data_IF_659216046534
#
_entry.id   IF_659216046534
#
_cell.length_a   1.000
_cell.length_b   1.000
_cell.length_c   1.000
_cell.angle_alpha   90.00
_cell.angle_beta   90.00
_cell.angle_gamma   90.00
#
_symmetry.space_group_name_H-M   'P 1'
#
loop_
_entity.id
_entity.type
_entity.pdbx_description
1 polymer ?
#
# COMPACT_ATOMS: atom_id res chain seq x y z
N UNK A 1 -45.59 2.13 14.01
CA UNK A 1 -45.62 2.02 12.71
C UNK A 1 -44.03 2.74 12.56
N UNK A 2 -42.63 2.10 12.34
CA UNK A 2 -41.60 2.51 12.30
C UNK A 2 -41.49 2.40 10.17
N UNK A 3 -41.22 3.32 9.95
CA UNK A 3 -41.27 3.17 8.25
C UNK A 3 -39.69 2.71 7.87
N UNK A 4 -39.41 1.49 7.66
CA UNK A 4 -38.71 1.60 7.10
C UNK A 4 -37.75 1.68 5.91
N UNK A 5 -36.93 2.78 5.73
CA UNK A 5 -36.47 3.32 4.76
C UNK A 5 -35.63 2.57 3.85
N UNK A 6 -36.26 1.67 3.30
CA UNK A 6 -35.23 0.90 2.13
C UNK A 6 -34.47 1.75 1.45
N UNK A 7 -32.81 1.82 1.70
CA UNK A 7 -32.27 2.83 1.16
C UNK A 7 -31.78 2.75 -0.34
N UNK A 8 -32.48 3.34 -1.42
CA UNK A 8 -32.74 3.26 -2.92
C UNK A 8 -31.12 2.72 -3.33
N UNK A 9 -31.06 1.54 -3.70
CA UNK A 9 -29.96 1.29 -4.40
C UNK A 9 -29.46 2.34 -5.26
N UNK A 10 -28.11 3.04 -4.77
CA UNK A 10 -27.65 4.36 -5.74
C UNK A 10 -27.07 3.56 -7.42
N UNK A 11 -27.98 3.97 -8.51
CA UNK A 11 -27.77 3.43 -9.81
C UNK A 11 -26.02 3.50 -10.14
N UNK A 12 -25.85 2.17 -10.64
CA UNK A 12 -24.27 1.69 -10.71
C UNK A 12 -23.53 2.42 -11.35
N UNK A 13 -23.70 3.68 -12.08
CA UNK A 13 -23.05 4.28 -13.17
C UNK A 13 -22.67 6.07 -12.03
N UNK A 14 -23.05 6.25 -10.56
CA UNK A 14 -22.72 6.97 -9.50
C UNK A 14 -21.47 5.89 -8.56
N UNK A 15 -21.54 5.02 -8.97
CA UNK A 15 -20.18 3.95 -8.16
C UNK A 15 -18.90 4.57 -8.57
N UNK A 16 -18.36 5.37 -7.90
CA UNK A 16 -16.83 5.30 -7.72
C UNK A 16 -16.26 4.20 -8.72
N UNK A 17 -16.42 3.31 -8.27
CA UNK A 17 -15.75 1.79 -9.40
C UNK A 17 -16.42 1.82 -10.55
N UNK A 18 -17.34 2.45 -11.16
CA UNK A 18 -18.09 2.02 -12.49
C UNK A 18 -17.27 3.01 -13.04
N UNK A 19 -17.33 4.33 -12.66
CA UNK A 19 -16.47 5.56 -13.31
C UNK A 19 -14.98 5.33 -13.21
N UNK A 20 -14.49 4.60 -12.27
CA UNK A 20 -12.91 4.90 -12.73
C UNK A 20 -12.63 3.20 -13.52
N UNK A 21 -13.50 2.47 -13.51
CA UNK A 21 -13.37 1.18 -15.00
C UNK A 21 -13.94 2.30 -16.13
N UNK A 22 -14.68 2.80 -16.49
CA UNK A 22 -15.36 3.52 -17.46
C UNK A 22 -13.92 4.11 -18.00
N UNK A 23 -13.66 5.20 -17.13
CA UNK A 23 -11.77 6.03 -17.11
C UNK A 23 -11.07 5.28 -17.55
N UNK A 24 -10.25 4.20 -17.07
CA UNK A 24 -9.29 3.09 -17.34
C UNK A 24 -9.69 2.65 -18.77
N UNK A 25 -10.81 2.50 -18.97
CA UNK A 25 -10.89 1.64 -20.16
C UNK A 25 -10.95 3.16 -21.74
N UNK A 26 -11.74 4.03 -21.40
CA UNK A 26 -11.77 5.14 -22.27
C UNK A 26 -9.76 5.63 -22.13
N UNK A 27 -9.30 5.17 -21.10
CA UNK A 27 -8.18 5.87 -21.00
C UNK A 27 -6.75 5.32 -22.03
N UNK A 28 -7.01 3.55 -21.88
CA UNK A 28 -6.64 2.64 -23.03
C UNK A 28 -7.02 2.75 -24.18
N UNK A 29 -8.02 3.01 -24.73
CA UNK A 29 -8.27 3.81 -26.09
C UNK A 29 -7.62 4.51 -26.47
N UNK A 30 -7.83 5.71 -25.65
CA UNK A 30 -7.27 7.01 -26.45
C UNK A 30 -5.43 6.45 -26.22
N UNK A 31 -4.87 5.68 -25.43
CA UNK A 31 -3.74 5.88 -25.60
C UNK A 31 -3.37 4.42 -26.89
N UNK A 32 -3.86 3.61 -27.13
CA UNK A 32 -4.11 3.05 -28.25
C UNK A 32 -4.13 3.30 -29.55
N UNK A 33 -5.20 4.55 -29.66
CA UNK A 33 -5.43 4.64 -30.65
C UNK A 33 -4.94 6.13 -31.21
N UNK A 34 -4.25 6.86 -30.57
CA UNK A 34 -3.72 8.31 -30.31
C UNK A 34 -2.85 8.60 -29.27
N UNK A 35 -1.95 7.88 -29.57
CA UNK A 35 -0.42 7.42 -28.87
C UNK A 35 -0.02 9.06 -28.36
N UNK A 36 0.07 9.76 -29.23
CA UNK A 36 0.67 11.43 -28.54
C UNK A 36 -0.40 12.09 -28.15
N UNK A 37 -1.79 11.71 -28.06
CA UNK A 37 -2.56 12.27 -27.17
C UNK A 37 -2.80 11.85 -26.06
N UNK A 38 -2.70 10.66 -26.25
CA UNK A 38 -2.57 10.13 -24.92
C UNK A 38 -1.22 9.86 -23.82
N UNK A 39 -0.16 10.19 -24.34
CA UNK A 39 1.12 10.40 -23.60
C UNK A 39 1.28 12.28 -22.90
N UNK A 40 -0.05 12.99 -24.09
CA UNK A 40 0.08 14.36 -23.47
C UNK A 40 -1.12 14.35 -22.21
N UNK A 41 -1.59 13.39 -21.97
CA UNK A 41 -2.41 13.03 -20.29
C UNK A 41 -2.03 13.41 -19.14
N UNK A 42 -0.93 13.26 -19.24
CA UNK A 42 0.06 12.64 -17.76
C UNK A 42 -0.11 13.25 -17.05
N UNK A 43 -0.28 14.74 -16.74
CA UNK A 43 -1.23 16.08 -16.06
C UNK A 43 -1.61 15.92 -14.96
N UNK A 44 -2.77 14.78 -15.96
CA UNK A 44 -4.09 14.73 -15.18
C UNK A 44 -3.84 13.48 -14.50
N UNK A 45 -3.29 12.57 -14.60
CA UNK A 45 -2.95 11.41 -13.09
C UNK A 45 -1.81 12.04 -12.72
N UNK A 46 -0.67 12.77 -12.86
CA UNK A 46 0.12 13.62 -11.70
C UNK A 46 -0.67 14.40 -10.62
N UNK A 47 -1.13 14.93 -11.71
CA UNK A 47 -2.50 15.92 -10.53
C UNK A 47 -3.17 15.66 -9.15
N UNK A 48 -4.09 14.17 -9.69
CA UNK A 48 -4.70 13.43 -9.23
C UNK A 48 -3.92 13.08 -8.16
N UNK A 49 -2.84 12.49 -8.08
CA UNK A 49 -1.66 12.09 -7.72
C UNK A 49 -0.88 13.26 -6.59
N UNK A 50 -0.88 14.23 -6.71
CA UNK A 50 -0.06 15.27 -5.88
C UNK A 50 -1.32 15.81 -4.88
N UNK A 51 -2.98 15.82 -5.29
CA UNK A 51 -3.62 15.98 -4.31
C UNK A 51 -3.85 14.77 -3.50
N UNK A 52 -3.39 13.54 -3.76
CA UNK A 52 -3.82 12.95 -2.76
C UNK A 52 -2.61 12.95 -1.85
N UNK A 53 -1.41 13.42 -2.51
CA UNK A 53 -0.06 13.71 -1.44
C UNK A 53 -0.01 14.99 -0.59
N UNK A 54 -0.76 15.73 -0.74
CA UNK A 54 -0.77 16.82 -0.24
C UNK A 54 -1.34 16.57 1.36
N UNK A 55 -2.05 15.33 1.29
CA UNK A 55 -2.99 15.27 2.60
C UNK A 55 -2.61 13.82 3.27
N UNK A 56 -1.42 13.55 2.85
CA UNK A 56 -1.27 12.32 3.42
C UNK A 56 -0.62 12.59 4.81
N UNK A 57 0.64 13.65 5.02
CA UNK A 57 1.03 13.91 5.85
C UNK A 57 0.25 14.68 6.96
N UNK A 58 -0.93 15.06 7.13
CA UNK A 58 -1.52 15.84 8.00
C UNK A 58 -2.55 14.22 8.82
N UNK A 59 -3.17 13.88 7.65
CA UNK A 59 -3.87 12.15 8.26
C UNK A 59 -3.22 11.47 8.75
N UNK A 60 -1.59 11.03 8.61
CA UNK A 60 -0.98 10.42 9.05
C UNK A 60 -0.23 10.97 10.68
N UNK A 61 -0.15 12.18 10.82
CA UNK A 61 0.16 13.04 11.84
C UNK A 61 -1.00 12.77 13.12
N UNK A 62 -2.28 13.40 12.23
CA UNK A 62 -3.60 13.11 12.99
C UNK A 62 -4.27 11.92 13.36
N UNK A 63 -4.18 11.07 12.54
CA UNK A 63 -4.82 9.43 12.80
C UNK A 63 -3.86 8.91 13.81
N UNK A 64 -2.26 8.99 13.84
CA UNK A 64 -1.40 8.83 14.96
C UNK A 64 -1.67 8.62 15.64
N UNK A 65 -1.38 10.42 16.45
CA UNK A 65 -1.70 11.06 17.51
C UNK A 65 -2.76 10.74 18.29
N UNK A 66 -3.85 10.85 17.50
CA UNK A 66 -5.27 10.40 18.28
C UNK A 66 -5.02 8.95 18.22
N UNK A 67 -4.56 7.69 18.08
CA UNK A 67 -4.14 6.86 18.22
C UNK A 67 -3.81 6.53 19.56
N UNK A 68 -2.60 6.90 19.53
CA UNK A 68 -1.71 6.70 20.55
C UNK A 68 -1.70 7.84 22.15
N UNK A 69 -2.39 8.87 21.65
CA UNK A 69 -2.18 9.56 23.33
C UNK A 69 -4.28 9.40 23.38
N UNK A 70 -4.83 8.73 22.63
CA UNK A 70 -6.28 8.28 23.08
C UNK A 70 -6.07 6.97 23.80
N UNK A 71 -4.82 6.22 23.57
CA UNK A 71 -4.86 4.80 24.84
C UNK A 71 -4.43 4.94 25.99
N UNK A 72 -5.31 3.92 26.68
CA UNK A 72 -4.97 3.47 28.04
C UNK A 72 -3.56 2.72 28.40
N UNK A 73 -3.34 1.94 27.74
CA UNK A 73 -2.02 1.15 27.99
C UNK A 73 -1.01 1.49 26.57
N UNK A 74 0.19 2.37 27.51
CA UNK A 74 1.57 3.02 25.96
C UNK A 74 2.04 1.58 25.64
N UNK A 75 2.19 0.74 26.83
CA UNK A 75 2.92 -0.69 26.42
C UNK A 75 2.43 -1.61 24.88
N UNK A 76 1.09 -1.54 24.92
CA UNK A 76 0.56 -1.81 23.51
C UNK A 76 0.81 -1.05 21.94
N UNK A 77 1.50 -0.10 22.48
CA UNK A 77 1.88 0.83 21.31
C UNK A 77 3.03 -0.16 20.54
N UNK A 78 4.05 -0.05 21.50
CA UNK A 78 5.37 -0.75 21.42
C UNK A 78 5.07 -2.20 20.67
N UNK A 79 4.48 -3.13 21.36
CA UNK A 79 4.19 -4.39 21.16
C UNK A 79 3.62 -4.63 19.52
N UNK A 80 2.10 -3.69 19.36
CA UNK A 80 1.53 -3.35 17.59
C UNK A 80 2.72 -2.97 16.92
N UNK A 81 3.60 -2.50 16.78
CA UNK A 81 5.04 -1.91 16.27
C UNK A 81 5.81 -2.92 15.64
N UNK A 82 6.33 -3.23 16.98
CA UNK A 82 7.39 -5.02 16.88
C UNK A 82 6.30 -6.00 16.02
N UNK A 83 5.16 -5.81 16.32
CA UNK A 83 4.58 -7.62 15.76
C UNK A 83 4.40 -6.98 14.11
N UNK A 84 4.11 -5.40 14.07
CA UNK A 84 3.82 -5.11 12.67
C UNK A 84 5.25 -5.26 11.83
N UNK A 85 5.88 -5.02 12.26
CA UNK A 85 7.37 -4.87 11.64
C UNK A 85 7.70 -6.65 11.77
N UNK A 86 7.91 -7.10 12.75
CA UNK A 86 7.69 -8.56 12.37
C UNK A 86 7.32 -9.23 11.30
N UNK A 87 5.97 -9.20 11.53
CA UNK A 87 4.91 -9.55 10.31
C UNK A 87 5.76 -9.35 8.77
N UNK A 88 6.11 -7.65 8.80
CA UNK A 88 6.05 -7.27 7.47
C UNK A 88 8.05 -7.98 7.05
N UNK A 89 8.29 -7.98 8.07
CA UNK A 89 9.65 -9.26 7.50
C UNK A 89 9.32 -10.59 6.91
N UNK A 90 8.91 -11.15 8.12
CA UNK A 90 8.44 -12.74 7.46
C UNK A 90 7.65 -12.19 5.78
N UNK A 91 6.48 -12.15 6.14
CA UNK A 91 5.98 -11.84 4.45
C UNK A 91 6.24 -11.32 3.39
N UNK A 92 7.32 -10.56 3.59
CA UNK A 92 8.22 -9.76 2.85
C UNK A 92 9.36 -11.09 1.91
N UNK A 93 10.13 -11.45 3.48
CA UNK A 93 11.19 -12.87 2.82
C UNK A 93 10.06 -13.79 1.83
N UNK A 94 9.26 -14.18 2.79
CA UNK A 94 8.17 -15.36 1.75
C UNK A 94 7.68 -14.21 0.09
N UNK A 95 7.73 -13.49 0.51
CA UNK A 95 7.24 -12.28 -1.18
C UNK A 95 8.82 -12.84 -1.95
N UNK A 96 9.45 -12.57 -1.42
CA UNK A 96 11.05 -12.53 -2.09
C UNK A 96 11.52 -14.19 -2.50
N UNK A 97 11.17 -15.32 -1.78
CA UNK A 97 11.30 -16.78 -1.94
C UNK A 97 10.38 -16.96 -3.13
N UNK A 98 9.10 -16.72 -3.29
CA UNK A 98 7.89 -16.77 -3.61
C UNK A 98 8.10 -16.83 -5.77
N UNK A 99 8.53 -15.03 -5.26
CA UNK A 99 9.26 -14.62 -6.85
C UNK A 99 10.72 -15.48 -6.83
N UNK A 100 11.60 -15.70 -6.34
CA UNK A 100 12.63 -16.65 -6.82
C UNK A 100 12.76 -17.79 -7.25
N UNK A 101 11.72 -18.60 -6.34
CA UNK A 101 11.34 -20.06 -7.06
C UNK A 101 10.52 -19.74 -8.51
N UNK A 102 9.26 -19.32 -8.15
CA UNK A 102 8.69 -18.52 -9.83
C UNK A 102 9.50 -18.48 -10.64
N UNK A 103 10.16 -17.71 -10.84
CA UNK A 103 11.22 -17.11 -11.65
C UNK A 103 12.19 -18.32 -12.21
N UNK A 104 12.78 -19.26 -11.24
CA UNK A 104 13.76 -20.31 -11.83
C UNK A 104 12.99 -21.67 -12.29
N UNK A 105 11.42 -21.78 -12.17
CA UNK A 105 10.48 -22.74 -12.40
C UNK A 105 10.35 -22.23 -13.92
N UNK A 106 10.03 -21.27 -14.30
CA UNK A 106 9.67 -20.45 -15.29
C UNK A 106 10.68 -20.55 -16.43
N UNK A 107 11.63 -19.60 -15.97
CA UNK A 107 12.84 -19.18 -16.74
C UNK A 107 12.72 -18.22 -17.77
N UNK A 108 11.76 -17.02 -17.20
CA UNK A 108 11.20 -16.18 -18.37
C UNK A 108 12.40 -15.69 -19.49
N UNK A 109 13.65 -15.26 -18.86
CA UNK A 109 15.08 -15.01 -19.52
C UNK A 109 15.40 -15.66 -20.26
N UNK A 110 15.33 -17.08 -20.25
CA UNK A 110 16.02 -18.22 -21.21
C UNK A 110 15.76 -18.19 -22.09
N UNK A 111 17.27 -18.79 -23.19
CA UNK A 111 17.26 -18.30 -24.29
C UNK A 111 17.07 -17.21 -24.97
N UNK A 112 17.29 -15.84 -24.43
CA UNK A 112 17.38 -14.40 -24.88
C UNK A 112 18.62 -14.12 -25.33
N UNK A 113 19.29 -14.63 -24.63
CA UNK A 113 20.89 -14.66 -25.55
C UNK A 113 21.52 -12.86 -25.73
N UNK A 114 20.98 -11.91 -24.81
CA UNK A 114 21.22 -10.43 -24.86
C UNK A 114 22.79 -10.65 -24.28
N UNK A 115 23.71 -9.60 -25.12
CA UNK A 115 24.51 -9.43 -25.06
C UNK A 115 24.70 -7.70 -24.59
N UNK A 116 24.87 -8.02 -22.83
CA UNK A 116 24.64 -6.94 -22.43
C UNK A 116 25.34 -5.34 -22.85
N UNK A 117 26.48 -6.01 -23.18
CA UNK A 117 27.43 -4.74 -24.05
C UNK A 117 26.60 -4.14 -25.23
N UNK A 118 25.95 -4.55 -25.74
CA UNK A 118 24.84 -3.86 -26.63
C UNK A 118 23.94 -3.07 -26.15
N UNK A 119 23.40 -3.12 -24.86
CA UNK A 119 22.57 -2.52 -24.24
C UNK A 119 22.42 -1.19 -23.99
N UNK A 120 21.37 -0.34 -24.49
CA UNK A 120 21.17 1.03 -24.62
C UNK A 120 21.38 1.59 -22.47
N UNK A 121 22.23 1.75 -22.02
CA UNK A 121 22.73 2.61 -20.90
C UNK A 121 22.26 4.24 -20.73
N UNK A 122 22.50 4.60 -21.49
CA UNK A 122 21.73 6.11 -21.76
C UNK A 122 20.36 6.00 -21.29
N UNK A 123 19.68 4.61 -21.72
CA UNK A 123 17.70 4.96 -21.47
C UNK A 123 18.07 4.95 -19.80
N UNK A 124 18.74 4.15 -19.40
CA UNK A 124 18.66 3.86 -17.41
C UNK A 124 19.71 4.65 -16.60
N UNK A 125 20.57 5.66 -17.26
CA UNK A 125 21.23 6.65 -16.62
C UNK A 125 20.65 7.66 -15.44
N UNK A 126 19.29 8.27 -15.95
CA UNK A 126 18.48 8.47 -14.81
C UNK A 126 18.53 7.56 -13.42
N UNK A 127 18.25 6.55 -13.61
CA UNK A 127 18.20 5.58 -12.40
C UNK A 127 19.67 4.85 -11.70
N UNK A 128 20.64 5.23 -12.31
CA UNK A 128 21.89 4.31 -12.22
C UNK A 128 23.11 5.28 -11.45
N UNK A 129 22.55 7.16 -11.28
CA UNK A 129 23.36 7.81 -11.00
C UNK A 129 23.93 7.41 -10.16
N UNK A 130 25.16 8.32 -9.56
CA UNK A 130 25.72 8.41 -8.04
C UNK A 130 24.99 9.23 -7.53
N UNK A 131 24.47 8.62 -6.05
CA UNK A 131 24.00 9.51 -4.80
C UNK A 131 22.83 8.73 -5.05
N UNK A 132 22.21 7.89 -5.67
CA UNK A 132 20.93 7.18 -5.48
C UNK A 132 21.01 6.00 -4.49
N UNK A 133 21.93 5.52 -4.16
CA UNK A 133 22.03 4.75 -3.29
C UNK A 133 22.59 4.64 -1.86
N UNK A 134 21.42 4.79 -1.08
CA UNK A 134 21.45 5.19 0.42
C UNK A 134 21.49 3.87 1.05
N UNK A 135 22.49 3.81 1.80
CA UNK A 135 23.41 3.23 2.51
C UNK A 135 22.16 2.51 3.85
N UNK A 136 22.39 1.49 3.63
CA UNK A 136 21.20 0.82 5.21
C UNK A 136 20.93 1.76 6.18
N UNK A 137 22.58 2.26 7.13
CA UNK A 137 22.65 3.22 8.28
C UNK A 137 21.96 4.50 7.24
N UNK A 138 22.17 5.27 6.49
CA UNK A 138 21.98 6.24 6.10
C UNK A 138 20.18 5.92 5.74
N UNK A 139 19.42 4.87 5.75
CA UNK A 139 17.95 4.98 5.05
C UNK A 139 17.41 4.83 6.79
N UNK A 140 18.40 4.59 8.06
CA UNK A 140 17.70 4.36 9.23
C UNK A 140 18.05 5.45 9.79
N UNK A 141 19.01 6.44 9.47
CA UNK A 141 18.81 7.48 9.75
C UNK A 141 18.36 8.54 9.59
N UNK A 142 17.80 8.15 7.89
CA UNK A 142 16.53 9.44 7.43
C UNK A 142 15.58 9.23 8.36
N UNK A 143 15.24 7.95 8.90
CA UNK A 143 13.79 8.21 9.69
C UNK A 143 13.70 9.18 10.47
N UNK A 144 14.66 9.87 11.10
CA UNK A 144 15.00 11.43 11.84
C UNK A 144 15.25 12.64 11.10
N UNK A 145 14.14 13.34 11.38
CA UNK A 145 13.87 14.43 10.30
C UNK A 145 14.88 15.43 10.83
N UNK A 146 16.05 15.83 9.60
CA UNK A 146 16.36 17.33 9.85
C UNK A 146 15.20 18.06 10.99
N UNK A 147 14.26 19.05 10.34
CA UNK A 147 13.16 19.82 10.79
C UNK A 147 12.07 18.71 10.22
N UNK A 148 10.91 19.06 11.75
CA UNK A 148 9.33 18.53 11.32
C UNK A 148 8.84 19.01 10.39
N UNK A 149 9.27 20.79 9.79
CA UNK A 149 8.31 21.21 8.96
C UNK A 149 8.63 20.83 7.75
N UNK A 150 9.85 20.39 7.79
CA UNK A 150 10.45 20.24 6.66
C UNK A 150 9.99 18.45 5.94
N UNK A 151 9.87 17.64 7.25
CA UNK A 151 8.79 16.58 7.04
C UNK A 151 7.72 16.26 6.42
N UNK A 152 6.96 17.43 6.86
CA UNK A 152 5.61 17.26 6.24
C UNK A 152 5.41 17.99 4.95
N UNK A 153 6.53 18.95 4.75
CA UNK A 153 6.67 20.20 3.45
C UNK A 153 7.22 18.63 2.03
N UNK A 154 7.55 17.80 2.41
CA UNK A 154 8.54 17.02 1.58
C UNK A 154 7.39 15.59 1.52
N UNK A 155 6.37 15.51 2.18
CA UNK A 155 5.79 14.38 2.59
C UNK A 155 6.40 13.57 2.66
N UNK A 156 7.59 12.93 3.66
CA UNK A 156 8.32 11.98 4.14
C UNK A 156 7.98 11.52 5.14
N UNK A 157 6.94 10.33 4.50
CA UNK A 157 5.75 9.39 5.43
C UNK A 157 6.81 8.99 6.87
N UNK A 158 7.97 8.68 6.37
CA UNK A 158 8.49 7.96 7.61
C UNK A 158 8.94 9.07 9.06
N UNK A 159 9.40 10.13 8.56
CA UNK A 159 10.02 10.80 9.08
C UNK A 159 8.48 11.97 10.07
N UNK A 160 7.37 11.66 9.27
CA UNK A 160 6.24 12.33 9.72
C UNK A 160 5.83 11.12 10.76
N UNK A 161 5.74 10.34 10.64
CA UNK A 161 5.60 8.61 11.65
C UNK A 161 6.35 9.07 12.75
N UNK A 162 7.47 9.11 12.73
CA UNK A 162 8.13 9.07 13.63
C UNK A 162 7.99 10.53 14.69
N UNK A 163 7.98 11.32 14.08
CA UNK A 163 7.55 12.66 14.40
C UNK A 163 5.75 12.43 15.10
N UNK A 164 4.98 12.13 14.75
CA UNK A 164 3.39 11.77 15.40
C UNK A 164 3.45 10.85 16.48
N UNK A 165 4.37 9.62 16.35
CA UNK A 165 4.29 8.89 17.79
C UNK A 165 4.83 9.84 18.49
N UNK A 166 5.86 10.29 18.51
CA UNK A 166 6.78 11.00 19.97
C UNK A 166 5.35 12.12 20.48
N UNK A 167 5.20 12.82 19.17
CA UNK A 167 4.00 13.81 19.81
C UNK A 167 2.69 13.27 20.46
N UNK A 168 2.19 11.71 20.16
CA UNK A 168 1.41 11.15 20.83
C UNK A 168 1.11 10.69 22.14
N UNK A 169 2.77 10.67 22.21
CA UNK A 169 3.31 9.28 23.68
C UNK A 169 3.46 11.58 24.13
N UNK A 170 4.26 12.16 24.13
CA UNK A 170 3.98 13.52 24.66
C UNK A 170 2.56 13.88 24.82
N UNK A 171 1.61 14.00 23.99
CA UNK A 171 0.08 14.03 24.51
C UNK A 171 -0.60 13.49 25.60
N UNK A 172 -0.04 12.26 25.51
CA UNK A 172 -0.70 11.29 26.21
C UNK A 172 -0.54 11.45 27.84
N UNK A 173 0.91 11.50 27.86
CA UNK A 173 1.65 12.02 29.41
C UNK A 173 0.99 13.87 29.66
N UNK A 174 0.50 14.62 28.91
CA UNK A 174 0.27 15.52 29.17
C UNK A 174 -1.12 15.69 29.41
N UNK A 175 -1.93 14.81 29.31
CA UNK A 175 -3.52 14.29 29.31
C UNK A 175 -4.09 13.47 28.81
N UNK A 176 -3.69 13.42 27.23
CA UNK A 176 -4.36 12.77 26.83
C UNK A 176 -5.46 12.86 26.23
N UNK A 177 -6.72 12.38 26.07
CA UNK A 177 -7.91 12.64 25.97
C UNK A 177 -8.49 13.86 27.19
N UNK A 178 -9.50 14.67 26.43
CA UNK A 178 -10.09 15.63 27.25
C UNK A 178 -8.95 16.55 26.97
N UNK A 179 -7.98 16.79 26.92
CA UNK A 179 -7.15 18.25 26.30
C UNK A 179 -7.61 18.72 25.29
N UNK A 180 -7.68 20.16 25.11
CA UNK A 180 -7.88 20.99 24.27
C UNK A 180 -7.36 20.69 22.43
N UNK A 181 -6.23 20.50 23.09
CA UNK A 181 -4.56 19.90 21.83
C UNK A 181 -5.34 18.60 21.14
N UNK A 182 -5.76 17.64 21.78
CA UNK A 182 -6.69 16.05 21.74
C UNK A 182 -7.44 15.92 20.80
N UNK A 183 -8.93 17.12 21.29
CA UNK A 183 -9.75 17.26 20.78
C UNK A 183 -9.37 18.14 19.60
N UNK A 184 -9.06 19.16 19.15
CA UNK A 184 -8.39 20.10 18.16
C UNK A 184 -8.01 18.88 16.95
N UNK A 185 -7.00 17.96 17.64
CA UNK A 185 -6.31 16.96 16.27
C UNK A 185 -7.54 16.43 15.74
N UNK A 186 -8.41 15.85 16.74
CA UNK A 186 -9.63 14.58 16.16
C UNK A 186 -10.13 14.87 15.31
N UNK A 187 -10.92 16.40 15.63
CA UNK A 187 -12.02 17.00 14.70
C UNK A 187 -11.00 17.83 13.69
N UNK A 188 -9.89 18.05 13.58
CA UNK A 188 -9.00 18.47 12.57
C UNK A 188 -8.87 16.88 11.46
N UNK A 189 -8.81 15.82 12.10
CA UNK A 189 -8.82 14.57 11.37
C UNK A 189 -9.82 13.92 10.78
N UNK A 190 -11.36 14.47 11.01
CA UNK A 190 -12.71 14.55 10.82
C UNK A 190 -12.64 15.44 9.13
N UNK A 191 -12.06 16.82 9.79
CA UNK A 191 -12.50 17.60 8.21
C UNK A 191 -10.72 17.05 6.90
N UNK A 192 -9.95 16.71 7.54
CA UNK A 192 -9.11 16.00 6.34
C UNK A 192 -9.67 14.67 5.75
N UNK A 193 -10.15 13.91 6.17
CA UNK A 193 -11.09 12.89 5.56
C UNK A 193 -12.35 13.42 4.74
N UNK A 194 -13.31 14.42 5.37
CA UNK A 194 -13.89 15.10 4.03
C UNK A 194 -13.29 15.85 2.83
N UNK A 195 -11.56 16.37 3.13
CA UNK A 195 -11.15 16.62 2.28
C UNK A 195 -10.62 15.33 1.03
N UNK A 196 -10.24 14.06 2.45
CA UNK A 196 -10.10 13.27 1.16
C UNK A 196 -11.75 12.77 -0.09
N UNK A 197 -12.66 12.61 1.00
CA UNK A 197 -14.11 12.78 -0.16
C UNK A 197 -13.63 13.66 -1.12
N UNK A 198 -13.43 14.75 -1.11
CA UNK A 198 -13.93 15.90 -2.07
C UNK A 198 -12.78 14.85 -3.36
N UNK A 199 -11.19 15.38 -2.78
CA UNK A 199 -10.50 14.86 -3.89
C UNK A 199 -10.86 13.28 -4.61
N UNK A 200 -11.25 12.31 -3.74
CA UNK A 200 -12.00 11.56 -4.26
C UNK A 200 -12.46 11.59 -5.56
N UNK A 201 -13.58 12.96 -5.77
CA UNK A 201 -14.75 12.67 -7.16
C UNK A 201 -13.65 12.65 -8.65
N UNK A 202 -12.52 13.22 -8.32
CA UNK A 202 -11.42 13.73 -9.34
C UNK A 202 -10.92 12.33 -9.47
N UNK A 203 -10.78 11.24 -8.48
CA UNK A 203 -9.92 10.02 -9.12
C UNK A 203 -10.69 9.14 -10.56
N UNK A 204 -11.64 9.22 -11.11
CA UNK A 204 -11.69 8.98 -12.33
C UNK A 204 -10.86 9.26 -13.42
N UNK A 205 -10.80 10.24 -13.50
CA UNK A 205 -10.01 11.59 -14.35
C UNK A 205 -8.23 11.18 -13.97
N UNK A 206 -8.13 11.43 -12.79
CA UNK A 206 -6.35 10.98 -12.31
C UNK A 206 -6.08 10.14 -13.31
N UNK A 207 -7.43 8.86 -12.94
CA UNK A 207 -7.05 7.54 -13.70
C UNK A 207 -7.30 7.14 -15.22
N UNK A 208 -8.01 7.98 -15.81
CA UNK A 208 -7.94 8.21 -17.32
C UNK A 208 -6.44 8.45 -18.15
N UNK A 209 -6.24 10.06 -16.76
CA UNK A 209 -5.14 10.31 -17.56
C UNK A 209 -3.83 9.84 -17.48
N UNK A 210 -3.88 8.77 -16.07
CA UNK A 210 -2.38 8.07 -15.95
C UNK A 210 -2.71 6.74 -17.03
N UNK A 211 -3.62 5.88 -17.37
CA UNK A 211 -3.53 4.77 -17.97
C UNK A 211 -3.46 5.10 -19.50
N UNK A 212 -4.27 6.56 -19.93
CA UNK A 212 -3.75 6.98 -21.54
C UNK A 212 -2.12 7.52 -21.77
N UNK A 213 -1.54 7.93 -20.67
CA UNK A 213 -0.52 8.18 -21.15
C UNK A 213 0.57 6.92 -21.05
N UNK A 214 0.57 5.69 -20.07
CA UNK A 214 0.56 4.85 -20.28
C UNK A 214 0.41 4.04 -21.64
N UNK A 215 -0.19 3.66 -21.79
CA UNK A 215 -0.42 3.18 -23.22
C UNK A 215 -0.23 4.20 -24.17
N UNK A 216 0.22 5.52 -24.31
CA UNK A 216 0.40 6.25 -25.35
C UNK A 216 1.87 6.56 -25.04
N UNK A 217 2.46 6.00 -24.27
CA UNK A 217 4.27 6.40 -23.95
C UNK A 217 4.95 5.37 -24.34
N UNK A 218 4.16 4.12 -23.47
CA UNK A 218 4.70 2.62 -23.73
C UNK A 218 4.34 1.77 -24.82
N UNK A 219 3.30 2.10 -25.48
CA UNK A 219 2.42 1.00 -26.79
C UNK A 219 2.17 -0.66 -25.88
N UNK A 220 1.58 -0.63 -26.93
CA UNK A 220 0.72 -2.53 -26.20
C UNK A 220 1.84 -3.48 -27.06
N UNK A 221 2.79 -3.11 -27.93
CA UNK A 221 3.71 -3.98 -28.26
C UNK A 221 4.41 -4.56 -27.34
N UNK A 222 5.25 -3.47 -26.19
CA UNK A 222 6.31 -3.76 -25.42
C UNK A 222 6.15 -5.28 -24.56
N UNK A 223 4.53 -5.01 -24.66
CA UNK A 223 3.53 -6.13 -23.81
C UNK A 223 4.19 -7.73 -24.16
N UNK A 224 4.08 -7.64 -25.47
CA UNK A 224 4.30 -8.90 -26.25
C UNK A 224 5.55 -9.41 -26.30
N UNK A 225 6.84 -8.14 -26.40
CA UNK A 225 8.00 -8.86 -26.49
C UNK A 225 8.74 -9.57 -24.88
N UNK A 226 8.10 -9.06 -24.08
CA UNK A 226 8.51 -9.58 -22.98
C UNK A 226 7.32 -10.23 -22.05
N UNK A 227 5.98 -10.44 -22.59
CA UNK A 227 5.11 -11.22 -22.32
C UNK A 227 4.95 -12.16 -21.55
N UNK A 228 6.43 -13.08 -21.44
CA UNK A 228 6.78 -14.21 -20.58
C UNK A 228 7.07 -13.83 -19.77
N UNK A 229 8.00 -12.57 -18.94
CA UNK A 229 8.13 -11.95 -18.17
C UNK A 229 6.83 -11.50 -17.25
N UNK A 230 5.95 -10.66 -18.11
CA UNK A 230 5.23 -9.86 -17.25
C UNK A 230 4.29 -11.11 -17.07
N UNK A 231 3.46 -12.08 -17.47
CA UNK A 231 2.71 -13.13 -17.20
C UNK A 231 2.90 -13.81 -16.37
N UNK A 232 4.61 -14.09 -15.89
CA UNK A 232 4.84 -15.03 -15.05
C UNK A 232 4.86 -14.47 -14.14
N UNK A 233 5.09 -12.71 -13.69
CA UNK A 233 5.08 -12.05 -12.46
C UNK A 233 3.55 -11.64 -11.87
N UNK A 234 2.59 -11.52 -13.18
CA UNK A 234 1.29 -11.13 -12.85
C UNK A 234 0.81 -12.63 -11.66
N UNK A 235 1.69 -13.91 -12.73
CA UNK A 235 0.79 -14.99 -12.04
C UNK A 235 1.04 -15.11 -10.88
N UNK A 236 2.29 -14.81 -10.36
CA UNK A 236 3.33 -15.10 -8.99
C UNK A 236 2.92 -13.95 -7.74
N UNK A 237 2.20 -12.67 -8.58
CA UNK A 237 1.31 -11.63 -7.78
C UNK A 237 0.24 -12.23 -7.28
N UNK A 238 -0.73 -12.88 -8.33
CA UNK A 238 -2.12 -13.80 -8.05
C UNK A 238 -1.69 -15.19 -6.91
N UNK A 239 -0.83 -15.58 -7.29
CA UNK A 239 -0.76 -16.80 -6.29
C UNK A 239 -0.27 -15.94 -4.83
N UNK A 240 0.75 -15.03 -4.42
CA UNK A 240 0.97 -14.45 -3.45
C UNK A 240 -0.35 -14.04 -2.70
N UNK A 241 -1.33 -13.51 -3.34
CA UNK A 241 -2.16 -12.58 -2.96
C UNK A 241 -3.40 -14.03 -2.35
N UNK A 242 -3.50 -14.90 -3.37
CA UNK A 242 -4.73 -15.66 -3.08
C UNK A 242 -4.42 -17.41 -2.78
N UNK A 243 -2.98 -17.77 -2.62
CA UNK A 243 -2.56 -18.59 -1.83
C UNK A 243 -1.93 -18.53 -0.24
N UNK A 244 -0.54 -17.77 -0.34
CA UNK A 244 0.33 -16.83 0.82
C UNK A 244 -0.86 -16.22 1.42
N UNK A 245 -1.15 -14.88 1.00
CA UNK A 245 -2.04 -13.73 2.05
C UNK A 245 -3.81 -14.55 2.03
N UNK A 246 -3.82 -15.52 1.31
CA UNK A 246 -5.23 -16.49 1.52
C UNK A 246 -5.16 -17.62 2.62
N UNK A 247 -3.82 -18.37 3.04
CA UNK A 247 -3.62 -18.81 3.35
C UNK A 247 -3.62 -18.11 5.48
N UNK A 248 -3.03 -17.18 5.37
CA UNK A 248 -3.20 -16.11 6.44
C UNK A 248 -3.85 -15.71 6.83
N UNK A 249 -4.82 -15.18 5.51
CA UNK A 249 -6.45 -14.72 6.19
C UNK A 249 -7.51 -15.64 6.82
N UNK A 250 -7.25 -16.76 6.11
CA UNK A 250 -7.56 -17.76 6.69
C UNK A 250 -7.73 -18.67 7.93
N UNK A 251 -6.12 -18.35 8.65
CA UNK A 251 -5.77 -18.77 9.42
C UNK A 251 -6.32 -17.90 10.52
N UNK A 252 -6.27 -16.61 10.20
CA UNK A 252 -6.55 -15.50 11.11
C UNK A 252 -8.21 -15.32 11.09
N UNK A 253 -8.93 -16.02 10.47
CA UNK A 253 -10.34 -16.13 10.66
C UNK A 253 -11.50 -15.41 9.46
N UNK A 254 -10.62 -15.11 8.34
CA UNK A 254 -11.50 -14.10 7.53
C UNK A 254 -10.86 -14.75 5.81
N UNK A 255 -11.78 -14.20 4.70
CA UNK A 255 -11.57 -14.69 3.24
C UNK A 255 -11.03 -13.73 3.01
N UNK A 256 -9.99 -14.17 2.20
CA UNK A 256 -9.18 -13.17 1.68
C UNK A 256 -9.75 -12.45 0.28
N UNK A 257 -10.23 -13.68 -0.51
CA UNK A 257 -11.51 -13.51 -1.60
C UNK A 257 -12.57 -11.98 -1.24
N UNK A 258 -13.07 -12.48 -0.13
CA UNK A 258 -14.32 -10.94 0.54
C UNK A 258 -13.51 -9.95 0.49
N UNK A 259 -11.86 -9.81 1.51
CA UNK A 259 -11.28 -8.53 1.26
C UNK A 259 -11.17 -8.00 0.41
N UNK A 260 -10.70 -8.78 -0.46
CA UNK A 260 -10.13 -8.17 -2.30
C UNK A 260 -11.25 -7.58 -2.60
N UNK A 261 -12.49 -8.48 -2.60
CA UNK A 261 -13.96 -7.78 -2.85
C UNK A 261 -14.11 -6.46 -2.13
N UNK A 262 -14.15 -6.30 -0.45
CA UNK A 262 -14.68 -5.35 -0.10
C UNK A 262 -13.43 -3.70 -0.49
N UNK A 263 -12.07 -3.87 -0.66
CA UNK A 263 -11.15 -3.23 -1.64
C UNK A 263 -11.48 -2.52 -2.80
N UNK A 264 -12.55 -3.67 -3.87
CA UNK A 264 -12.56 -3.37 -4.72
C UNK A 264 -12.24 -2.03 -5.75
N UNK A 265 -12.82 -1.13 -5.17
CA UNK A 265 -12.71 0.71 -5.42
C UNK A 265 -11.27 0.75 -5.44
N UNK A 266 -10.48 0.27 -4.28
CA UNK A 266 -9.42 1.22 -4.02
C UNK A 266 -8.28 0.33 -5.13
N UNK A 267 -8.91 -0.98 -5.26
CA UNK A 267 -7.68 -1.91 -6.17
C UNK A 267 -7.88 -1.17 -7.75
N UNK A 268 -8.98 -0.75 -8.47
CA UNK A 268 -9.31 0.09 -9.09
C UNK A 268 -8.67 1.61 -9.51
N UNK A 269 -8.43 2.21 -8.65
CA UNK A 269 -7.77 3.56 -8.38
C UNK A 269 -6.34 2.96 -8.66
N UNK A 270 -5.61 2.28 -7.70
CA UNK A 270 -4.45 1.57 -7.82
C UNK A 270 -4.11 1.68 -9.02
N UNK A 271 -4.80 0.20 -9.92
CA UNK A 271 -4.46 -0.14 -11.45
C UNK A 271 -4.82 1.27 -12.04
N UNK A 272 -5.11 2.46 -12.04
CA UNK A 272 -5.12 3.39 -12.78
C UNK A 272 -4.06 4.16 -12.59
N UNK A 273 -3.49 4.67 -11.66
CA UNK A 273 -2.55 5.46 -11.46
C UNK A 273 -1.16 4.78 -10.92
N UNK A 274 -1.34 3.36 -10.35
CA UNK A 274 -0.07 2.26 -10.75
C UNK A 274 0.66 3.39 -9.14
N UNK A 275 -0.34 3.37 -7.93
CA UNK A 275 0.33 4.05 -7.10
C UNK A 275 -0.54 3.18 -6.01
N UNK A 276 -0.18 2.78 -4.98
CA UNK A 276 -0.58 2.37 -3.69
C UNK A 276 -0.70 3.21 -2.70
N UNK A 277 0.12 4.14 -3.02
CA UNK A 277 -0.41 5.90 -1.96
C UNK A 277 -1.61 6.55 -2.07
N UNK A 278 -2.32 6.86 -3.24
CA UNK A 278 -3.43 7.10 -4.47
C UNK A 278 -4.52 6.79 -3.24
N UNK A 279 -4.60 6.01 -2.45
CA UNK A 279 -5.76 5.24 -1.88
C UNK A 279 -5.49 5.01 -0.29
N UNK A 280 -4.28 5.30 0.46
CA UNK A 280 -3.83 5.32 1.96
C UNK A 280 -4.56 5.62 2.55
N UNK A 281 -5.12 7.17 2.88
CA UNK A 281 -6.48 7.74 3.81
C UNK A 281 -7.68 6.60 3.43
N UNK A 282 -8.48 6.44 2.42
CA UNK A 282 -9.42 5.59 2.63
C UNK A 282 -9.14 4.60 2.99
N UNK A 283 -7.75 3.64 2.66
CA UNK A 283 -7.46 2.08 3.43
C UNK A 283 -7.63 2.37 5.02
N UNK A 284 -7.04 3.15 5.56
CA UNK A 284 -6.96 3.81 7.10
C UNK A 284 -9.03 3.81 7.13
N UNK A 285 -9.37 4.58 6.94
CA UNK A 285 -11.00 4.39 7.07
C UNK A 285 -11.96 2.65 6.85
N UNK A 286 -11.56 2.45 5.93
CA UNK A 286 -11.92 0.91 5.60
C UNK A 286 -11.13 -0.05 6.54
N UNK A 287 -10.38 0.32 7.10
CA UNK A 287 -9.45 -0.78 8.00
C UNK A 287 -10.49 -0.53 9.29
N UNK A 288 -10.54 0.57 9.89
CA UNK A 288 -11.32 1.01 11.03
C UNK A 288 -12.64 0.72 10.79
N UNK A 289 -13.31 0.73 9.28
CA UNK A 289 -14.66 0.33 9.16
C UNK A 289 -15.28 -1.17 9.35
N UNK A 290 -13.50 -1.95 9.14
CA UNK A 290 -13.89 -3.29 9.40
C UNK A 290 -13.45 -3.95 11.06
N UNK A 291 -13.57 -2.90 11.86
CA UNK A 291 -13.05 -3.30 13.22
C UNK A 291 -12.22 -3.06 13.82
N UNK A 292 -10.97 -2.66 12.81
CA UNK A 292 -9.40 -2.34 13.40
C UNK A 292 -9.30 -0.81 14.31
N UNK A 293 -8.85 -0.81 15.56
CA UNK A 293 -8.55 0.10 15.94
C UNK A 293 -7.79 1.34 15.47
N UNK A 294 -8.55 2.49 15.90
CA UNK A 294 -7.28 3.52 15.17
C UNK A 294 -5.61 3.98 15.28
N UNK A 295 -5.53 3.14 16.19
CA UNK A 295 -4.28 3.02 17.04
C UNK A 295 -3.42 1.92 16.38
N UNK A 296 -3.85 1.03 16.01
CA UNK A 296 -3.14 -0.18 15.14
C UNK A 296 -3.23 0.30 13.86
N UNK A 297 -4.26 0.61 13.18
CA UNK A 297 -4.46 1.54 11.77
C UNK A 297 -3.22 2.70 11.77
N UNK A 298 -3.58 3.53 12.20
CA UNK A 298 -2.16 4.66 12.33
C UNK A 298 -0.98 4.04 12.06
N UNK A 299 -0.68 3.16 12.83
CA UNK A 299 0.31 2.48 13.07
C UNK A 299 0.80 1.77 11.77
N UNK A 300 0.05 0.59 11.52
CA UNK A 300 0.76 -0.31 10.63
C UNK A 300 0.09 0.05 9.54
N UNK A 301 -0.65 0.90 8.42
CA UNK A 301 -0.79 1.16 7.56
C UNK A 301 0.47 1.86 6.76
N UNK A 302 0.05 3.02 7.58
CA UNK A 302 1.70 3.82 7.04
C UNK A 302 3.00 3.72 7.17
N UNK A 303 3.45 2.34 8.06
CA UNK A 303 4.64 1.98 8.28
C UNK A 303 4.56 0.51 7.12
N UNK A 304 3.17 0.16 6.69
CA UNK A 304 3.18 -1.10 5.71
C UNK A 304 3.76 -0.47 4.24
N UNK A 305 3.63 0.75 4.34
CA UNK A 305 3.73 1.71 2.62
C UNK A 305 5.26 1.52 2.56
N UNK A 306 5.94 1.18 3.87
CA UNK A 306 7.44 1.45 3.49
C UNK A 306 8.50 -0.43 3.31
N UNK A 307 7.78 -0.80 4.35
CA UNK A 307 7.97 -1.85 4.89
C UNK A 307 7.34 -2.96 4.73
N UNK A 308 6.12 -3.07 3.60
CA UNK A 308 5.49 -4.37 3.51
C UNK A 308 5.14 -4.21 2.24
N UNK A 309 6.20 -4.27 1.04
CA UNK A 309 6.19 -4.05 -0.36
C UNK A 309 6.00 -4.79 -0.89
N UNK A 310 5.34 -6.22 -0.23
CA UNK A 310 4.98 -7.41 -1.04
C UNK A 310 5.45 -7.89 -2.28
N UNK A 311 4.45 -7.06 -3.41
CA UNK A 311 4.43 -7.23 -4.79
C UNK A 311 6.06 -6.55 -5.21
N UNK A 312 6.49 -5.06 -4.53
CA UNK A 312 8.05 -4.75 -5.13
C UNK A 312 8.81 -6.10 -4.86
N UNK A 313 8.68 -6.77 -3.85
CA UNK A 313 9.60 -7.92 -3.07
C UNK A 313 9.69 -8.66 -4.17
N UNK A 314 8.39 -9.55 -4.66
CA UNK A 314 8.46 -10.67 -5.58
C UNK A 314 9.33 -10.08 -7.00
N UNK A 315 8.86 -8.05 -7.32
CA UNK A 315 9.73 -8.14 -8.51
C UNK A 315 10.88 -8.06 -8.51
N UNK A 316 11.66 -7.37 -7.41
CA UNK A 316 12.77 -7.11 -7.18
C UNK A 316 13.80 -8.45 -7.54
N UNK A 317 13.26 -9.44 -6.73
CA UNK A 317 13.85 -11.15 -7.34
C UNK A 317 13.34 -11.27 -8.68
N UNK A 318 11.85 -11.32 -8.91
CA UNK A 318 12.08 -12.06 -10.51
C UNK A 318 12.74 -11.03 -11.46
N UNK A 319 12.73 -9.55 -11.40
CA UNK A 319 13.35 -8.74 -12.34
C UNK A 319 15.08 -9.16 -12.59
N UNK A 320 15.60 -9.35 -11.27
CA UNK A 320 17.40 -9.78 -10.91
C UNK A 320 17.47 -11.03 -11.66
N UNK A 321 16.79 -12.20 -11.12
CA UNK A 321 16.91 -13.47 -12.01
C UNK A 321 16.56 -13.51 -13.49
N UNK A 322 15.91 -12.76 -13.78
CA UNK A 322 15.24 -12.51 -15.42
C UNK A 322 16.64 -11.83 -15.98
N UNK A 323 16.71 -11.00 -15.57
CA UNK A 323 18.02 -10.36 -16.08
C UNK A 323 19.56 -11.08 -16.55
N UNK A 324 19.80 -11.69 -15.13
CA UNK A 324 20.46 -13.00 -14.86
C UNK A 324 20.71 -14.01 -16.40
N UNK A 325 19.57 -14.44 -16.14
CA UNK A 325 19.10 -15.40 -17.31
C UNK A 325 19.12 -14.82 -18.71
N UNK A 326 18.35 -13.94 -18.87
CA UNK A 326 18.73 -13.33 -20.32
C UNK A 326 19.75 -12.99 -21.02
N UNK A 327 21.01 -12.65 -20.41
CA UNK A 327 22.30 -11.90 -20.49
C UNK A 327 22.99 -13.42 -20.14
N UNK A 328 22.95 -14.90 -19.78
CA UNK A 328 23.34 -15.84 -19.86
C UNK A 328 24.20 -15.69 -18.52
N UNK A 329 24.09 -15.32 -17.22
CA UNK A 329 25.19 -14.71 -16.57
C UNK A 329 24.25 -15.67 -15.40
N UNK A 330 25.14 -17.16 -15.39
CA UNK A 330 24.75 -18.45 -14.43
C UNK A 330 24.63 -17.74 -13.13
N UNK A 331 23.44 -17.92 -12.39
CA UNK A 331 23.97 -17.62 -10.73
C UNK A 331 23.74 -18.92 -9.79
N UNK A 332 24.64 -19.48 -9.19
CA UNK A 332 24.68 -20.27 -8.17
C UNK A 332 23.77 -19.90 -6.76
N UNK A 333 23.44 -21.36 -6.57
CA UNK A 333 22.35 -21.27 -5.30
C UNK A 333 23.22 -20.10 -3.97
N UNK A 334 24.40 -20.22 -3.82
CA UNK A 334 24.86 -19.49 -2.85
C UNK A 334 24.67 -17.01 -3.71
N UNK A 335 24.92 -17.11 -5.20
CA UNK A 335 24.92 -16.18 -5.41
C UNK A 335 23.44 -16.00 -5.06
N UNK A 336 22.13 -16.76 -5.57
CA UNK A 336 20.92 -16.52 -5.35
C UNK A 336 20.28 -15.86 -3.97
N UNK A 337 21.01 -16.99 -2.74
CA UNK A 337 20.85 -16.58 -1.68
C UNK A 337 21.11 -15.03 -1.11
N UNK A 338 22.21 -14.80 -1.54
CA UNK A 338 23.18 -13.17 -0.84
C UNK A 338 22.11 -12.38 -1.90
N UNK A 339 21.45 -13.04 -3.08
CA UNK A 339 21.00 -11.41 -3.74
C UNK A 339 19.04 -11.39 -2.77
N UNK A 340 18.48 -12.96 -2.69
CA UNK A 340 17.66 -12.27 -1.38
C UNK A 340 18.09 -11.49 -0.24
N UNK A 341 19.20 -11.71 0.54
CA UNK A 341 19.73 -11.10 1.56
C UNK A 341 20.09 -9.89 1.44
N UNK A 342 20.62 -9.38 0.12
CA UNK A 342 20.52 -8.04 -0.17
C UNK A 342 19.46 -7.31 -0.56
N UNK A 343 18.26 -7.81 -1.30
CA UNK A 343 16.82 -7.46 -1.33
C UNK A 343 16.86 -7.43 -0.43
N UNK A 344 16.58 -8.33 1.36
CA UNK A 344 15.37 -8.34 2.26
C UNK A 344 15.57 -6.74 2.61
N UNK A 345 17.12 -6.56 2.64
CA UNK A 345 17.53 -5.02 3.44
C UNK A 345 17.21 -4.01 2.13
N UNK A 346 17.37 -3.80 1.03
CA UNK A 346 17.40 -2.51 -0.14
C UNK A 346 16.05 -2.66 -0.26
N UNK A 347 14.76 -3.66 -0.17
CA UNK A 347 13.71 -3.36 -0.68
C UNK A 347 12.69 -2.56 0.35
N UNK A 348 13.55 -2.34 1.42
CA UNK A 348 12.72 -1.08 2.81
C UNK A 348 13.22 0.08 2.09
N UNK A 349 14.01 0.56 1.13
CA UNK A 349 14.32 1.68 0.31
C UNK A 349 13.25 1.80 -0.51
N UNK A 350 12.24 0.88 -0.91
CA UNK A 350 11.49 1.64 -1.80
C UNK A 350 10.44 2.33 -1.24
N UNK A 351 10.23 3.26 -2.07
CA UNK A 351 8.27 3.97 -1.89
C UNK A 351 7.27 3.00 -2.57
N UNK A 352 5.88 3.05 -2.52
CA UNK A 352 4.75 2.79 -2.58
C UNK A 352 4.34 3.55 -3.98
N UNK A 353 5.29 4.22 -4.73
CA UNK A 353 5.63 5.03 -5.69
C UNK A 353 6.05 4.10 -7.20
N UNK A 354 5.40 4.79 -8.16
CA UNK A 354 6.38 4.45 -9.32
C UNK A 354 7.73 4.57 -9.91
N UNK A 355 8.28 3.45 -9.95
CA UNK A 355 9.53 3.38 -10.80
C UNK A 355 10.33 3.61 -9.29
N UNK A 356 10.14 3.44 -8.21
CA UNK A 356 10.43 3.67 -7.25
C UNK A 356 11.45 1.85 -6.59
N UNK A 357 10.64 0.97 -7.19
CA UNK A 357 11.15 -0.31 -7.69
C UNK A 357 12.63 -0.57 -8.65
N UNK A 358 12.35 0.38 -9.36
CA UNK A 358 13.24 0.28 -10.37
C UNK A 358 14.59 0.89 -9.92
N UNK A 359 14.78 1.82 -9.16
CA UNK A 359 15.97 2.27 -8.58
C UNK A 359 16.69 1.59 -7.62
N UNK A 360 15.37 0.82 -6.63
CA UNK A 360 15.90 -0.22 -5.79
C UNK A 360 16.91 -1.17 -6.30
N UNK A 361 16.36 -1.59 -7.43
CA UNK A 361 16.64 -3.03 -8.62
C UNK A 361 17.93 -2.62 -9.00
N UNK A 362 17.98 -1.29 -9.24
CA UNK A 362 19.36 -0.58 -9.73
C UNK A 362 20.63 -0.67 -8.90
N UNK A 363 20.22 0.08 -7.81
CA UNK A 363 21.19 0.18 -6.52
C UNK A 363 21.68 -1.52 -6.50
N UNK A 364 20.72 -2.22 -6.23
CA UNK A 364 20.96 -4.04 -5.78
C UNK A 364 22.25 -4.03 -6.87
N UNK A 365 21.65 -4.51 -8.13
CA UNK A 365 22.40 -5.02 -8.84
C UNK A 365 23.85 -4.59 -8.74
N UNK A 366 23.79 -3.29 -8.25
CA UNK A 366 25.32 -2.58 -8.65
C UNK A 366 26.09 -3.36 -7.46
N UNK A 367 25.79 -3.29 -6.34
CA UNK A 367 25.95 -3.52 -4.86
C UNK A 367 26.51 -5.20 -4.77
N UNK A 368 25.61 -6.07 -5.51
CA UNK A 368 25.75 -7.04 -6.02
C UNK A 368 26.83 -7.56 -6.93
N UNK A 369 27.08 -7.16 -7.59
CA UNK A 369 27.93 -7.18 -8.88
C UNK A 369 28.08 -8.35 -9.85
N UNK A 370 27.21 -9.31 -9.61
CA UNK A 370 27.13 -10.66 -10.42
C UNK A 370 26.24 -10.37 -11.25
N UNK A 371 24.88 -9.10 -11.29
CA UNK A 371 24.38 -9.24 -12.78
C UNK A 371 24.49 -8.04 -13.33
N UNK A 372 24.37 -8.09 -14.36
CA UNK A 372 24.95 -6.71 -15.54
C UNK A 372 24.31 -5.97 -15.12
N UNK A 373 24.27 -4.76 -14.43
CA UNK A 373 22.91 -3.20 -14.01
C UNK A 373 23.03 -2.58 -15.78
N UNK A 374 23.29 -3.02 -16.80
CA UNK A 374 23.01 -3.00 -18.58
C UNK A 374 21.36 -3.38 -18.32
N UNK A 375 21.57 -4.56 -18.45
CA UNK A 375 20.46 -5.59 -18.29
C UNK A 375 18.81 -5.13 -17.54
N UNK A 376 18.71 -3.66 -17.00
CA UNK A 376 17.70 -2.68 -16.67
C UNK A 376 17.12 -2.66 -18.01
N UNK A 377 17.86 -2.09 -18.97
CA UNK A 377 17.49 -1.87 -20.46
C UNK A 377 16.15 -2.48 -20.69
N UNK A 378 16.74 -4.03 -20.54
CA UNK A 378 15.54 -4.83 -20.87
C UNK A 378 13.99 -4.44 -20.61
N UNK A 379 14.09 -4.20 -19.06
CA UNK A 379 12.66 -4.55 -18.34
C UNK A 379 12.22 -2.96 -18.38
N UNK A 380 12.86 -1.74 -18.37
CA UNK A 380 12.48 -0.43 -18.58
C UNK A 380 11.23 -0.04 -19.53
N UNK A 381 10.88 -1.00 -20.29
CA UNK A 381 9.64 -0.60 -21.23
C UNK A 381 8.33 -1.24 -20.47
N UNK A 382 9.00 -2.61 -19.60
CA UNK A 382 7.10 -2.87 -18.91
C UNK A 382 7.22 -2.46 -17.97
N UNK A 383 8.40 -1.93 -16.78
CA UNK A 383 8.73 -1.56 -15.45
C UNK A 383 6.92 -0.87 -14.87
N UNK A 384 6.67 -0.06 -15.89
CA UNK A 384 5.60 0.60 -15.72
C UNK A 384 4.20 -0.53 -15.27
N UNK A 385 4.10 -1.38 -16.25
CA UNK A 385 2.69 -2.35 -16.47
C UNK A 385 2.93 -3.14 -15.24
N UNK A 386 4.43 -3.34 -14.99
CA UNK A 386 4.58 -4.31 -13.69
C UNK A 386 4.64 -3.37 -12.14
N UNK A 387 4.48 -2.21 -12.60
CA UNK A 387 3.96 -1.29 -11.26
C UNK A 387 2.53 -1.43 -11.12
N UNK A 388 1.52 -1.53 -11.52
CA UNK A 388 0.34 -1.89 -11.42
C UNK A 388 0.56 -3.17 -10.50
N UNK A 389 0.72 -4.19 -10.66
CA UNK A 389 0.57 -5.44 -10.35
C UNK A 389 1.66 -5.51 -8.90
N UNK A 390 2.98 -4.99 -9.01
CA UNK A 390 3.36 -4.41 -7.73
C UNK A 390 2.40 -3.70 -6.62
N UNK A 391 1.71 -2.58 -7.09
CA UNK A 391 1.05 -1.85 -6.43
C UNK A 391 -0.70 -2.38 -5.62
N UNK A 392 -1.30 -2.83 -6.54
CA UNK A 392 -2.08 -3.65 -6.46
C UNK A 392 -2.08 -4.80 -5.01
N UNK A 393 -1.15 -5.74 -5.15
CA UNK A 393 -0.14 -6.56 -4.45
C UNK A 393 0.11 -6.05 -2.82
N UNK A 394 0.96 -4.86 -2.91
CA UNK A 394 1.57 -4.30 -1.66
C UNK A 394 0.04 -3.76 -0.96
N UNK A 395 -1.19 -3.65 -1.34
CA UNK A 395 -2.21 -2.40 -1.12
C UNK A 395 -3.48 -3.84 -0.36
N UNK A 396 -3.27 -5.30 -1.02
CA UNK A 396 -3.52 -6.01 -0.48
C UNK A 396 -2.97 -6.67 1.02
N UNK A 397 -1.62 -6.78 0.46
CA UNK A 397 -0.85 -6.99 1.70
C UNK A 397 -0.74 -6.10 2.82
N UNK A 398 -0.92 -4.69 3.06
CA UNK A 398 -1.13 -3.97 3.69
C UNK A 398 -2.72 -4.20 4.90
N UNK A 399 -3.56 -4.42 3.97
CA UNK A 399 -4.87 -4.48 4.34
C UNK A 399 -4.47 -5.78 5.03
N UNK A 400 -4.27 -7.24 4.89
CA UNK A 400 -4.22 -8.44 5.60
C UNK A 400 -3.22 -8.24 6.85
N UNK A 401 -1.75 -7.25 6.45
CA UNK A 401 -1.05 -7.46 7.76
C UNK A 401 -1.73 -6.68 8.89
N UNK A 402 -2.76 -5.25 8.64
CA UNK A 402 -3.56 -4.10 9.57
C UNK A 402 -4.48 -5.16 10.45
N UNK A 403 -5.20 -6.18 9.34
CA UNK A 403 -6.16 -7.23 10.48
C UNK A 403 -5.36 -8.60 10.78
N UNK A 404 -4.30 -8.86 10.63
CA UNK A 404 -3.68 -9.84 11.25
C UNK A 404 -3.17 -9.07 12.42
N UNK A 405 -2.17 -7.92 12.65
CA UNK A 405 -1.55 -7.46 13.52
C UNK A 405 -2.43 -6.87 14.76
N UNK A 406 -3.58 -6.30 13.97
CA UNK A 406 -5.13 -5.84 14.87
C UNK A 406 -5.73 -7.02 15.55
N UNK A 407 -5.48 -8.32 14.87
CA UNK A 407 -6.29 -9.38 15.55
C UNK A 407 -5.00 -9.83 16.71
N UNK A 408 -3.76 -9.62 16.52
CA UNK A 408 -2.61 -10.20 17.78
C UNK A 408 -2.34 -9.63 18.74
N UNK A 409 -2.85 -8.13 18.77
CA UNK A 409 -3.31 -7.09 20.01
C UNK A 409 -4.56 -7.08 20.19
N UNK A 410 -5.04 -7.77 20.02
CA UNK A 410 -6.91 -7.40 20.68
C UNK A 410 -7.34 -6.42 20.28
N UNK A 411 -6.39 -5.64 19.20
CA UNK A 411 -7.75 -4.67 18.30
C UNK A 411 -8.40 -4.75 17.69
N UNK A 412 -9.04 -5.76 17.00
CA UNK A 412 -9.79 -6.17 16.45
C UNK A 412 -11.13 -6.71 16.44
N UNK A 413 -12.11 -5.82 16.39
CA UNK A 413 -14.03 -6.09 16.58
C UNK A 413 -14.46 -7.62 15.04
N UNK A 414 -13.95 -8.66 15.64
CA UNK A 414 -14.18 -9.85 14.83
C UNK A 414 -15.60 -10.00 14.23
N UNK A 415 -16.52 -9.74 14.84
CA UNK A 415 -17.86 -9.41 14.55
C UNK A 415 -17.89 -8.53 13.28
N UNK A 416 -17.60 -7.17 13.91
CA UNK A 416 -17.78 -6.15 12.66
C UNK A 416 -17.09 -6.66 11.54
N UNK A 417 -15.44 -7.39 11.65
CA UNK A 417 -15.13 -7.58 10.88
C UNK A 417 -15.58 -8.60 9.97
N UNK A 418 -16.94 -9.63 10.12
CA UNK A 418 -17.48 -10.25 9.61
C UNK A 418 -18.68 -9.85 8.87
N UNK A 419 -19.18 -8.63 9.61
CA UNK A 419 -20.16 -8.33 9.28
C UNK A 419 -19.89 -7.23 8.30
N UNK A 420 -18.97 -6.81 8.16
CA UNK A 420 -18.34 -5.33 7.23
C UNK A 420 -18.21 -6.53 5.91
N UNK A 421 -17.36 -7.82 5.78
CA UNK A 421 -16.48 -8.53 4.82
C UNK A 421 -18.33 -9.09 3.69
N UNK A 422 -19.38 -8.97 4.87
CA UNK A 422 -20.50 -10.11 4.44
C UNK A 422 -21.85 -8.82 3.67
N UNK A 423 -21.08 -7.54 3.70
CA UNK A 423 -21.69 -6.27 3.29
C UNK A 423 -23.13 -6.44 3.82
N UNK A 424 -22.78 -6.81 5.60
CA UNK A 424 -23.86 -6.55 6.11
C UNK A 424 -24.08 -5.18 7.48
N UNK A 425 -25.31 -4.99 7.68
CA UNK A 425 -25.22 -3.21 8.70
C UNK A 425 -24.86 -3.96 9.88
N UNK A 426 -23.77 -3.71 10.62
CA UNK A 426 -23.03 -3.58 12.14
C UNK A 426 -23.96 -2.31 12.66
N UNK A 427 -24.83 -2.75 13.63
CA UNK A 427 -25.44 -1.90 14.68
C UNK A 427 -24.71 -2.17 16.36
N UNK A 428 -23.58 -1.42 16.92
CA UNK A 428 -23.47 -1.60 17.93
C UNK A 428 -24.52 -1.69 18.95
N UNK A 429 -24.26 -2.94 18.94
CA UNK A 429 -25.56 -3.15 20.59
C UNK A 429 -24.52 -2.30 20.94
N UNK A 430 -25.53 -1.23 21.34
CA UNK A 430 -26.49 -0.28 23.05
C UNK A 430 -25.34 -1.21 24.07
N UNK A 431 -24.17 -0.46 24.76
CA UNK A 431 -23.32 -1.36 25.35
C UNK A 431 -24.93 -1.30 27.07
N UNK A 432 -24.49 -2.50 26.97
CA UNK A 432 -25.59 -2.89 28.64
C UNK A 432 -26.11 -1.69 30.29
N UNK A 433 -25.15 -0.88 29.57
CA UNK A 433 -24.59 0.15 31.14
C UNK A 433 -26.03 1.04 30.60
N UNK A 434 -26.81 1.27 30.23
CA UNK A 434 -27.90 1.95 29.85
C UNK A 434 -29.38 1.23 30.45
N UNK A 435 -29.06 0.12 30.07
CA UNK A 435 -30.45 -0.68 30.64
C UNK A 435 -30.06 -0.83 32.25
N UNK A 436 -28.91 -0.97 32.86
CA UNK A 436 -28.64 -1.08 34.33
C UNK A 436 -29.21 0.29 35.10
N UNK A 437 -28.36 1.42 34.27
CA UNK A 437 -29.09 2.97 34.72
C UNK A 437 -30.87 2.72 34.71
N UNK A 438 -31.22 2.36 33.53
CA UNK A 438 -32.79 2.84 33.68
C UNK A 438 -33.63 1.65 34.14
N UNK A 439 -33.23 0.26 34.94
CA UNK A 439 -33.49 -0.42 36.26
C UNK A 439 -33.32 -0.06 37.43
N UNK A 440 -31.96 0.89 37.78
CA UNK A 440 -32.24 1.38 38.85
C UNK A 440 -32.99 2.35 38.94
N UNK A 441 -32.77 3.50 38.03
CA UNK A 441 -33.54 4.39 38.05
C UNK A 441 -35.35 4.39 38.60
N UNK A 442 -35.67 3.08 38.11
CA UNK A 442 -37.27 2.49 38.22
C UNK A 442 -37.22 2.00 40.09
N UNK A 443 -36.17 1.72 40.40
CA UNK A 443 -36.37 1.30 41.85
C UNK A 443 -36.45 1.99 42.96
N UNK A 444 -36.14 3.28 42.77
CA UNK A 444 -35.59 4.62 43.48
C UNK A 444 -37.14 5.31 43.63
N UNK A 445 -37.77 4.95 42.39
CA UNK A 445 -39.06 5.13 42.48
C UNK A 445 -40.48 5.27 43.54
N UNK A 446 -40.02 3.94 44.27
CA UNK A 446 -41.58 3.98 45.33
C UNK A 446 -40.74 4.52 46.61
N UNK A 447 -42.22 5.84 46.74
CA UNK A 447 -42.14 5.98 48.29
C UNK A 447 -42.99 5.37 49.15
N UNK A 448 -42.55 5.55 50.40
CA UNK A 448 -42.96 4.84 51.30
C UNK A 448 -43.76 6.41 51.87
N UNK A 449 -45.24 6.13 52.31
CA UNK A 449 -46.11 6.78 53.18
C UNK A 449 -45.75 8.30 53.65
#
# INVERSE_FOLDING_TARGET
>A
MSKSTTAAKRPLYRSLYFQVLVAVALGVALGHFYPQLGADMKPLGDGFIKLIKMIIAPIIFCTVVVGIAGMEDMKKVGKTGGLALLYFEVVSTIALIVGLVTVNLIQPGAGMNVDASTLDTKSIAAYTGPGKMVGTVDLLLNVIPTSVVDAFAKGEILQVLLFSVLFGFALHKFGGRGTMVFDFIEKTSHVLFDIVGIIMKVAPIGAFGAMAFTIGKYGVGSLFSLGKLMGTFYLTCLIFVFVVLGIISRLHGFSIWKFVKYIKEELLIVLGTSSSESVLPRMMEKMENLGAKKTCVGLVIPTGYSFNLDGTSIYLTMAAVFIAQATNTPMSLTQELTLLAVLLLTSKGAAGITGSGFIVLAATLSAVGTVPVAGLALILGIDRFMSEARALTNLVGNGVATLVVAKWTGELNTQRLHAGLNNETWMEAEAPEILINQKVAHMDGAQPY
#
